data_IF_562258962060
#
_entry.id   IF_562258962060
#
_cell.length_a   1.000
_cell.length_b   1.000
_cell.length_c   1.000
_cell.angle_alpha   90.00
_cell.angle_beta   90.00
_cell.angle_gamma   90.00
#
_symmetry.space_group_name_H-M   'P 1'
#
loop_
_entity.id
_entity.type
_entity.pdbx_description
1 polymer ?
#
# COMPACT_ATOMS: atom_id res chain seq x y z
N UNK A 1 25.44 6.60 -25.36
CA UNK A 1 25.01 7.07 -23.66
C UNK A 1 23.56 7.93 -24.10
N UNK A 2 22.95 7.87 -23.45
CA UNK A 2 21.64 8.63 -23.69
C UNK A 2 22.05 10.13 -22.85
N UNK A 3 22.05 11.31 -23.51
CA UNK A 3 22.25 12.06 -22.98
C UNK A 3 21.31 13.36 -21.96
N UNK A 4 20.10 12.56 -22.02
CA UNK A 4 19.06 13.05 -21.47
C UNK A 4 18.75 12.31 -20.27
N UNK A 5 19.57 11.31 -19.61
CA UNK A 5 19.54 10.76 -18.60
C UNK A 5 20.25 11.45 -17.66
N UNK A 6 19.83 11.88 -16.69
CA UNK A 6 20.96 12.21 -15.13
C UNK A 6 20.73 11.16 -14.36
N UNK A 7 22.07 11.31 -13.42
CA UNK A 7 22.42 10.27 -12.77
C UNK A 7 21.40 9.79 -11.80
N UNK A 8 20.33 10.20 -11.48
CA UNK A 8 19.23 9.76 -10.76
C UNK A 8 18.32 9.12 -11.54
N UNK A 9 18.02 9.21 -12.69
CA UNK A 9 17.41 8.30 -13.76
C UNK A 9 18.01 7.08 -14.14
N UNK A 10 19.06 7.26 -14.11
CA UNK A 10 20.46 5.86 -14.50
C UNK A 10 20.50 5.05 -13.38
N UNK A 11 20.26 5.99 -11.86
CA UNK A 11 20.60 4.46 -10.95
C UNK A 11 18.98 4.36 -10.94
N UNK A 12 18.10 5.32 -11.01
CA UNK A 12 16.62 4.24 -10.63
C UNK A 12 16.47 2.85 -12.19
N UNK A 13 17.05 3.31 -13.20
CA UNK A 13 16.84 2.34 -14.00
C UNK A 13 17.56 0.49 -13.22
N UNK A 14 18.92 1.47 -13.34
CA UNK A 14 19.48 0.27 -12.41
C UNK A 14 19.33 -0.52 -11.16
N UNK A 15 18.77 0.10 -10.41
CA UNK A 15 17.75 -0.62 -9.30
C UNK A 15 16.83 -1.34 -9.55
N UNK A 16 15.86 -1.15 -11.00
CA UNK A 16 14.97 -2.53 -11.46
C UNK A 16 15.83 -3.93 -11.66
N UNK A 17 17.12 -3.80 -12.05
CA UNK A 17 18.10 -5.45 -11.92
C UNK A 17 17.56 -5.97 -10.98
N UNK A 18 17.99 -5.21 -9.79
CA UNK A 18 17.71 -5.95 -8.25
C UNK A 18 16.43 -6.12 -7.74
N UNK A 19 15.55 -4.72 -8.15
CA UNK A 19 14.29 -4.96 -7.21
C UNK A 19 13.31 -5.37 -8.07
N UNK A 20 13.27 -5.53 -9.45
CA UNK A 20 11.98 -6.31 -10.67
C UNK A 20 12.78 -6.84 -11.29
N UNK A 21 14.01 -7.55 -11.47
CA UNK A 21 14.75 -7.86 -12.62
C UNK A 21 14.05 -8.31 -14.67
N UNK A 22 12.44 -8.83 -14.15
CA UNK A 22 12.02 -9.29 -14.97
C UNK A 22 11.48 -7.91 -15.87
N UNK A 23 11.23 -6.35 -15.17
CA UNK A 23 10.50 -5.38 -15.38
C UNK A 23 12.20 -4.89 -15.94
N UNK A 24 13.49 -4.97 -15.54
CA UNK A 24 14.12 -4.20 -15.98
C UNK A 24 14.53 -4.91 -17.80
N UNK A 25 14.50 -6.23 -17.78
CA UNK A 25 14.53 -6.83 -19.04
C UNK A 25 13.65 -6.05 -20.26
N UNK A 26 12.71 -5.65 -19.77
CA UNK A 26 11.38 -5.23 -21.01
C UNK A 26 11.62 -3.28 -21.18
N UNK A 27 11.86 -2.99 -20.10
CA UNK A 27 12.26 -1.67 -19.87
C UNK A 27 14.06 -0.94 -20.11
N UNK A 28 14.31 -1.45 -19.69
CA UNK A 28 15.68 -1.34 -20.05
C UNK A 28 16.57 -1.84 -20.72
N UNK A 29 16.20 -3.14 -21.43
CA UNK A 29 16.94 -4.14 -22.47
C UNK A 29 16.38 -4.27 -23.38
N UNK A 30 14.80 -3.51 -23.58
CA UNK A 30 13.88 -3.52 -24.88
C UNK A 30 13.34 -4.80 -25.26
N UNK A 31 13.48 -5.93 -24.05
CA UNK A 31 12.93 -7.09 -24.69
C UNK A 31 11.53 -7.17 -25.06
N UNK A 32 10.56 -7.71 -25.62
CA UNK A 32 9.46 -7.95 -25.88
C UNK A 32 8.96 -9.07 -25.04
N UNK A 33 7.97 -8.48 -23.91
CA UNK A 33 7.64 -9.09 -22.66
C UNK A 33 6.11 -8.79 -22.73
N UNK A 34 5.38 -9.34 -22.39
CA UNK A 34 3.65 -9.33 -21.58
C UNK A 34 4.07 -9.40 -20.33
N UNK A 35 3.21 -8.26 -19.94
CA UNK A 35 2.86 -8.36 -18.61
C UNK A 35 2.00 -8.99 -17.87
N UNK A 36 2.38 -10.44 -17.83
CA UNK A 36 1.69 -11.56 -17.13
C UNK A 36 2.38 -11.90 -16.50
N UNK A 37 1.91 -11.97 -15.34
CA UNK A 37 1.86 -12.35 -13.76
C UNK A 37 1.91 -11.70 -12.47
N UNK A 38 1.69 -12.00 -11.39
CA UNK A 38 1.65 -11.21 -10.08
C UNK A 38 2.43 -9.95 -9.97
N UNK A 39 2.07 -8.93 -10.21
CA UNK A 39 2.18 -7.87 -9.69
C UNK A 39 3.43 -7.46 -8.84
N UNK A 40 3.60 -8.33 -7.61
CA UNK A 40 4.25 -8.28 -6.47
C UNK A 40 4.91 -9.81 -6.81
N UNK A 41 5.80 -9.94 -6.55
CA UNK A 41 6.51 -11.38 -6.39
C UNK A 41 7.54 -11.27 -4.94
N UNK A 42 8.02 -10.05 -4.56
CA UNK A 42 8.52 -9.40 -3.20
C UNK A 42 7.75 -10.01 -1.73
N UNK A 43 6.89 -10.52 -2.25
CA UNK A 43 5.67 -10.83 -1.14
C UNK A 43 5.91 -12.45 -0.59
N UNK A 44 5.97 -12.02 1.22
CA UNK A 44 5.80 -13.34 1.79
C UNK A 44 4.93 -13.25 3.16
N UNK A 45 4.51 -14.30 3.32
CA UNK A 45 3.73 -14.76 4.13
C UNK A 45 4.55 -14.66 5.50
N UNK A 46 4.98 -14.44 6.83
CA UNK A 46 4.78 -15.02 7.98
C UNK A 46 4.49 -14.49 9.14
N UNK A 47 4.24 -14.81 10.27
CA UNK A 47 4.20 -14.38 11.78
C UNK A 47 5.03 -13.30 12.06
N UNK A 48 4.45 -12.51 12.46
CA UNK A 48 5.50 -11.42 13.27
C UNK A 48 4.77 -10.27 14.44
N UNK A 49 5.26 -9.99 14.90
CA UNK A 49 5.01 -9.46 16.27
C UNK A 49 4.56 -7.18 15.78
N UNK A 50 3.63 -6.96 15.92
CA UNK A 50 3.52 -5.64 14.81
C UNK A 50 3.95 -4.92 16.30
N UNK A 51 3.81 -4.75 17.79
CA UNK A 51 3.96 -4.42 18.90
C UNK A 51 5.78 -3.86 19.31
N UNK A 52 6.29 -5.78 18.58
CA UNK A 52 8.08 -5.29 18.32
C UNK A 52 8.49 -4.48 17.27
N UNK A 53 7.39 -4.33 15.83
CA UNK A 53 8.15 -3.57 15.71
C UNK A 53 7.66 -2.50 15.36
N UNK A 54 6.84 -1.43 15.91
CA UNK A 54 6.49 -0.34 16.35
C UNK A 54 7.24 0.31 17.64
N UNK A 55 7.92 -0.73 18.22
CA UNK A 55 9.27 -0.28 19.09
C UNK A 55 10.80 0.53 17.76
N UNK A 56 10.75 0.09 17.01
CA UNK A 56 11.50 0.66 16.17
C UNK A 56 10.47 1.73 15.34
N UNK A 57 11.27 3.42 15.72
CA UNK A 57 10.90 4.71 15.12
C UNK A 57 10.62 4.63 13.52
N UNK A 58 11.41 4.07 13.07
CA UNK A 58 11.58 3.92 11.66
C UNK A 58 10.13 3.17 10.91
N UNK A 59 9.53 2.59 11.83
CA UNK A 59 8.32 2.04 11.61
C UNK A 59 7.00 2.74 11.62
N UNK A 60 6.41 3.27 10.40
CA UNK A 60 5.23 4.56 10.03
C UNK A 60 4.33 3.82 10.17
N UNK A 61 3.00 3.65 11.16
CA UNK A 61 1.70 3.26 10.91
C UNK A 61 1.16 4.31 9.93
N UNK A 62 0.66 3.20 8.80
CA UNK A 62 -0.08 3.75 7.66
C UNK A 62 -1.28 3.11 7.11
N UNK A 63 -2.32 3.60 7.48
CA UNK A 63 -4.26 2.99 6.95
C UNK A 63 -4.48 3.77 6.20
N UNK A 64 -4.83 2.80 4.77
CA UNK A 64 -5.50 3.08 3.68
C UNK A 64 -7.04 2.29 3.92
N UNK A 65 -8.00 3.36 3.25
CA UNK A 65 -9.27 2.87 3.15
C UNK A 65 -10.18 3.47 2.04
N UNK A 66 -10.13 2.09 1.27
CA UNK A 66 -11.47 1.94 -0.14
C UNK A 66 -12.43 2.10 -0.06
N UNK A 67 -13.26 2.60 -0.36
CA UNK A 67 -14.95 2.92 -0.20
C UNK A 67 -15.76 1.84 -1.27
N UNK A 68 -16.21 0.98 -1.20
CA UNK A 68 -16.92 0.20 -1.70
C UNK A 68 -18.87 0.20 -0.87
N UNK A 69 -19.17 -0.14 -2.40
CA UNK A 69 -20.79 -0.01 -1.60
C UNK A 69 -21.06 -1.29 -2.15
N UNK A 70 -21.73 -1.46 -3.67
CA UNK A 70 -22.80 -2.15 -4.07
C UNK A 70 -22.02 -3.73 -4.77
N UNK A 71 -20.88 -4.15 -5.12
CA UNK A 71 -20.34 -5.08 -5.15
C UNK A 71 -19.01 -4.88 -5.28
N UNK A 72 -18.23 -4.00 -4.87
CA UNK A 72 -17.20 -3.41 -4.89
C UNK A 72 -17.29 -3.99 -2.76
N UNK A 73 -16.75 -3.91 -1.90
CA UNK A 73 -16.42 -4.34 -0.69
C UNK A 73 -15.54 -2.68 -0.24
N UNK A 74 -16.11 -2.50 0.27
CA UNK A 74 -14.99 -1.37 1.79
C UNK A 74 -13.97 -2.08 2.15
N UNK A 75 -12.26 -1.37 1.57
CA UNK A 75 -11.08 -2.55 2.47
C UNK A 75 -10.42 -1.41 3.43
N UNK A 76 -10.15 -1.83 4.47
CA UNK A 76 -9.40 -1.55 5.30
C UNK A 76 -8.29 -1.87 5.22
N UNK A 77 -6.81 -1.37 5.05
CA UNK A 77 -5.58 -2.05 4.86
C UNK A 77 -4.73 -1.24 6.02
N UNK A 78 -4.25 -1.93 7.06
CA UNK A 78 -3.66 -1.44 7.74
C UNK A 78 -1.84 -1.94 7.88
N UNK A 79 -0.80 -1.14 7.56
CA UNK A 79 0.64 -1.54 7.28
C UNK A 79 1.29 -0.56 8.55
N UNK A 80 2.49 -1.56 8.29
CA UNK A 80 3.88 0.07 9.40
C UNK A 80 5.07 -0.89 7.84
N UNK A 81 4.99 0.97 7.88
CA UNK A 81 6.00 1.42 6.33
C UNK A 81 7.38 1.50 7.04
N UNK A 82 8.81 1.01 6.70
CA UNK A 82 10.05 1.50 6.78
C UNK A 82 10.57 2.14 5.98
N UNK A 83 10.62 3.15 5.40
CA UNK A 83 11.07 3.76 4.56
C UNK A 83 13.22 4.16 4.10
N UNK A 84 13.41 2.82 5.65
CA UNK A 84 15.19 2.52 5.38
C UNK A 84 15.45 1.15 4.82
N UNK A 85 14.96 0.38 5.23
CA UNK A 85 14.74 -1.07 5.37
C UNK A 85 13.89 -1.40 3.92
N UNK A 86 12.94 -0.36 3.03
CA UNK A 86 11.79 -0.44 2.20
C UNK A 86 10.83 -1.91 2.15
N UNK A 87 10.61 -2.11 3.79
CA UNK A 87 9.69 -2.78 3.50
C UNK A 87 8.63 -2.75 4.59
N UNK A 88 7.30 -3.00 3.47
CA UNK A 88 5.98 -2.36 4.33
C UNK A 88 5.49 -4.37 5.25
N UNK A 89 5.02 -3.79 5.81
CA UNK A 89 4.20 -5.06 7.05
C UNK A 89 2.63 -4.92 7.01
N UNK A 90 1.82 -5.71 6.25
CA UNK A 90 0.69 -5.96 6.43
C UNK A 90 0.07 -6.40 8.02
N UNK A 91 -0.72 -5.97 8.35
CA UNK A 91 -0.92 -6.59 10.13
C UNK A 91 -2.27 -6.58 10.25
N UNK A 92 -3.22 -6.28 9.87
CA UNK A 92 -4.65 -5.98 9.78
C UNK A 92 -5.04 -5.64 8.61
N UNK A 93 -6.26 -6.36 8.43
CA UNK A 93 -7.39 -5.63 7.50
C UNK A 93 -9.20 -5.74 7.88
N UNK A 94 -9.68 -5.16 6.88
CA UNK A 94 -11.11 -5.15 6.88
C UNK A 94 -11.65 -5.26 5.56
N UNK A 95 -12.68 -6.38 5.61
CA UNK A 95 -13.29 -6.45 3.46
C UNK A 95 -14.39 -6.49 4.09
N UNK A 96 -15.50 -5.55 3.67
CA UNK A 96 -16.51 -5.85 3.87
C UNK A 96 -17.88 -5.15 2.76
N UNK A 97 -18.75 -6.00 1.98
CA UNK A 97 -19.79 -5.52 1.13
C UNK A 97 -20.89 -4.64 1.54
N UNK A 98 -21.45 -3.87 1.25
CA UNK A 98 -23.28 -3.22 1.77
C UNK A 98 -22.77 -1.83 2.69
N UNK A 99 -21.54 -1.67 3.21
CA UNK A 99 -21.49 -1.34 4.15
C UNK A 99 -22.19 0.82 3.97
N UNK A 100 -23.30 1.12 4.99
CA UNK A 100 -22.94 2.16 5.06
C UNK A 100 -21.95 3.28 5.90
N UNK A 101 -22.25 4.75 5.74
CA UNK A 101 -21.04 5.88 6.40
C UNK A 101 -20.99 5.31 8.19
N UNK A 102 -21.84 5.12 8.72
CA UNK A 102 -21.87 4.49 9.96
C UNK A 102 -21.48 3.46 10.46
N UNK A 103 -21.56 2.32 9.48
CA UNK A 103 -20.92 1.13 9.90
C UNK A 103 -19.42 1.05 9.54
N UNK A 104 -18.98 1.84 8.64
CA UNK A 104 -17.31 2.09 8.42
C UNK A 104 -17.24 2.74 9.29
N UNK A 105 -17.73 4.08 9.89
CA UNK A 105 -17.12 4.64 10.76
C UNK A 105 -16.88 3.42 12.39
N UNK A 106 -18.02 2.85 12.66
CA UNK A 106 -18.10 1.49 13.30
C UNK A 106 -16.50 0.77 13.28
N UNK A 107 -16.97 0.37 12.02
CA UNK A 107 -15.72 -0.83 11.55
C UNK A 107 -14.09 -0.33 12.44
N UNK A 108 -14.17 0.90 11.88
CA UNK A 108 -12.72 1.78 12.16
C UNK A 108 -12.40 1.85 13.55
N UNK A 109 -13.69 1.88 14.68
CA UNK A 109 -13.63 2.29 15.94
C UNK A 109 -13.48 0.92 16.87
N UNK A 110 -14.69 -0.24 16.13
CA UNK A 110 -14.39 -1.84 16.57
C UNK A 110 -12.61 -2.24 16.69
N UNK A 111 -12.27 -2.08 15.54
CA UNK A 111 -10.61 -1.92 15.47
C UNK A 111 -9.96 -1.46 16.09
N UNK A 112 -9.88 0.02 16.84
CA UNK A 112 -9.17 1.12 17.54
C UNK A 112 -8.37 1.80 16.65
N UNK A 113 -8.79 2.45 15.29
CA UNK A 113 -7.75 2.42 14.24
C UNK A 113 -8.59 4.74 14.52
N UNK A 114 -9.89 4.42 15.27
CA UNK A 114 -10.67 5.80 15.17
C UNK A 114 -9.93 7.11 15.34
N UNK A 115 -8.66 6.75 16.32
CA UNK A 115 -7.66 8.16 16.63
C UNK A 115 -6.58 8.46 15.52
N UNK A 116 -5.96 6.97 14.76
CA UNK A 116 -4.98 7.11 14.11
C UNK A 116 -5.64 7.72 12.25
N UNK A 117 -4.33 8.66 11.91
CA UNK A 117 -4.26 8.97 10.67
C UNK A 117 -5.09 7.64 9.47
N UNK A 118 -6.16 7.97 8.38
CA UNK A 118 -6.61 7.11 7.32
C UNK A 118 -6.54 8.20 6.52
N UNK A 119 -5.68 7.40 5.33
CA UNK A 119 -5.81 8.18 4.00
C UNK A 119 -6.99 6.77 3.02
N UNK A 120 -7.92 7.59 3.36
CA UNK A 120 -9.40 7.28 1.88
C UNK A 120 -9.12 7.48 0.69
N UNK A 121 -9.72 6.79 -0.57
CA UNK A 121 -9.63 6.75 -1.79
C UNK A 121 -10.48 8.64 -1.85
N UNK A 122 -10.00 9.23 -2.82
CA UNK A 122 -10.81 10.78 -3.00
C UNK A 122 -11.82 11.04 -3.82
N UNK A 123 -12.40 9.63 -4.75
CA UNK A 123 -13.47 9.49 -5.13
C UNK A 123 -14.54 9.89 -4.08
N UNK A 124 -14.52 9.67 -3.35
CA UNK A 124 -15.87 9.54 -2.60
C UNK A 124 -16.04 11.03 -1.29
N UNK A 125 -15.77 12.16 -2.10
CA UNK A 125 -15.52 13.24 -0.77
C UNK A 125 -16.35 13.50 -0.32
N UNK A 126 -17.70 13.24 -0.12
CA UNK A 126 -18.73 13.30 1.16
C UNK A 126 -18.68 12.36 2.57
N UNK A 127 -17.98 10.78 1.77
CA UNK A 127 -17.63 9.91 3.00
C UNK A 127 -16.58 10.29 3.64
N UNK A 128 -15.87 10.57 3.13
CA UNK A 128 -15.01 11.43 3.90
C UNK A 128 -15.31 12.79 4.72
N UNK A 129 -16.19 13.58 4.48
CA UNK A 129 -16.54 14.54 5.45
C UNK A 129 -17.49 14.35 6.37
N UNK A 130 -18.32 13.06 5.92
CA UNK A 130 -18.90 12.41 6.83
C UNK A 130 -18.60 11.95 8.13
N UNK A 131 -17.31 11.10 7.65
CA UNK A 131 -16.09 10.39 8.68
C UNK A 131 -15.25 11.24 9.30
N UNK A 132 -15.02 12.51 8.98
CA UNK A 132 -14.28 13.51 9.80
C UNK A 132 -15.74 14.05 11.07
N UNK A 133 -16.81 14.54 10.81
CA UNK A 133 -17.91 14.95 11.72
C UNK A 133 -18.21 13.97 12.68
#
# INVERSE_FOLDING_TARGET
CNEWLDEVDIKRYEDLYHTNPRRARIVCDGEWGVAEGLIYENVTVKDFDKDELLRDSANKLCIGLDFGFTHDPTALCCSLINDTTKEIYVFDEAYKVGLITKEVAKMIKDKGYHRSQIIADSAELRLIEELRS
#
